data_IF_640025361163
#
_entry.id   IF_640025361163
#
_cell.length_a   1.000
_cell.length_b   1.000
_cell.length_c   1.000
_cell.angle_alpha   90.00
_cell.angle_beta   90.00
_cell.angle_gamma   90.00
#
_symmetry.space_group_name_H-M   'P 1'
#
loop_
_entity.id
_entity.type
_entity.pdbx_description
1 polymer ?
#
# COMPACT_ATOMS: atom_id res chain seq x y z
N UNK A 1 -10.74 -11.86 -0.35
CA UNK A 1 -9.93 -11.50 1.47
C UNK A 1 -9.26 -13.23 1.65
N UNK A 2 -7.92 -13.06 1.05
CA UNK A 2 -6.83 -14.19 1.42
C UNK A 2 -6.53 -14.44 2.59
N UNK A 3 -7.27 -15.97 2.69
CA UNK A 3 -6.93 -16.44 4.08
C UNK A 3 -5.61 -16.36 5.15
N UNK A 4 -4.54 -16.04 3.49
CA UNK A 4 -3.25 -16.09 4.24
C UNK A 4 -3.00 -14.72 4.82
N UNK A 5 -3.52 -13.78 4.57
CA UNK A 5 -3.35 -12.10 5.27
C UNK A 5 -3.33 -12.42 7.14
N UNK A 6 -4.80 -13.29 7.11
CA UNK A 6 -5.04 -12.79 8.15
C UNK A 6 -4.24 -13.91 9.36
N UNK A 7 -4.10 -15.14 8.72
CA UNK A 7 -2.96 -15.91 9.27
C UNK A 7 -1.60 -15.22 9.36
N UNK A 8 -1.47 -14.64 8.87
CA UNK A 8 0.03 -13.98 8.71
C UNK A 8 -0.41 -12.79 10.07
N UNK A 9 -1.10 -12.62 10.46
CA UNK A 9 -1.21 -11.22 11.20
C UNK A 9 -1.75 -12.08 12.71
N UNK A 10 -2.47 -13.09 13.01
CA UNK A 10 -2.54 -14.13 13.64
C UNK A 10 -1.22 -14.57 14.08
N UNK A 11 -0.13 -15.05 13.22
CA UNK A 11 0.70 -15.63 13.65
C UNK A 11 2.02 -14.87 14.10
N UNK A 12 2.14 -12.98 13.53
CA UNK A 12 3.10 -12.27 13.96
C UNK A 12 2.34 -11.62 15.32
N UNK A 13 1.11 -11.88 15.79
CA UNK A 13 0.29 -11.14 16.96
C UNK A 13 0.76 -12.40 18.43
N UNK A 14 0.98 -13.63 17.72
CA UNK A 14 1.25 -14.64 18.10
C UNK A 14 2.19 -15.23 18.66
N UNK A 15 3.73 -14.93 17.83
CA UNK A 15 4.77 -14.45 18.47
C UNK A 15 4.98 -14.38 19.26
N UNK A 16 3.99 -13.04 20.18
CA UNK A 16 4.33 -12.35 21.29
C UNK A 16 3.58 -12.88 22.79
N UNK A 17 2.84 -13.71 22.55
CA UNK A 17 2.24 -14.15 23.41
C UNK A 17 1.95 -15.66 23.91
N UNK A 18 2.57 -16.56 23.50
CA UNK A 18 2.98 -18.09 23.48
C UNK A 18 3.13 -18.26 24.77
N UNK A 19 3.26 -17.72 25.74
CA UNK A 19 3.46 -18.26 27.41
C UNK A 19 1.95 -18.00 28.22
N UNK A 20 0.72 -17.37 27.51
CA UNK A 20 -0.18 -17.29 28.39
C UNK A 20 -1.82 -18.60 27.53
N UNK A 21 -1.66 -19.50 27.28
CA UNK A 21 -3.65 -20.29 27.21
C UNK A 21 -3.96 -20.00 28.18
N UNK A 22 -4.65 -18.64 28.54
CA UNK A 22 -5.47 -18.89 30.02
C UNK A 22 -6.96 -17.81 28.76
N UNK A 23 -8.08 -18.61 28.90
CA UNK A 23 -9.29 -17.93 28.48
C UNK A 23 -9.49 -16.74 28.03
N UNK A 24 -9.98 -16.77 26.70
CA UNK A 24 -9.75 -15.37 26.20
C UNK A 24 -10.95 -14.65 26.83
N UNK A 25 -10.96 -13.29 27.77
CA UNK A 25 -12.03 -13.10 28.15
C UNK A 25 -12.30 -11.87 27.12
N UNK A 26 -14.14 -11.75 27.00
CA UNK A 26 -14.61 -10.73 25.74
C UNK A 26 -13.61 -9.19 25.61
N UNK A 27 -12.78 -8.64 26.62
CA UNK A 27 -12.13 -7.93 26.29
C UNK A 27 -11.08 -7.60 25.73
N UNK A 28 -9.91 -8.96 26.00
CA UNK A 28 -9.34 -9.17 24.89
C UNK A 28 -9.59 -9.13 23.40
N UNK A 29 -10.81 -10.36 23.45
CA UNK A 29 -11.29 -10.39 21.78
C UNK A 29 -11.88 -8.81 21.13
N UNK A 30 -12.14 -8.07 21.99
CA UNK A 30 -12.16 -6.40 21.25
C UNK A 30 -11.32 -5.93 20.87
N UNK A 31 -9.98 -5.57 21.70
CA UNK A 31 -8.49 -4.98 21.78
C UNK A 31 -8.19 -5.71 20.10
N UNK A 32 -8.36 -7.07 20.30
CA UNK A 32 -7.90 -7.97 19.03
C UNK A 32 -8.81 -7.22 17.73
N UNK A 33 -9.72 -7.08 17.44
CA UNK A 33 -10.74 -6.60 16.45
C UNK A 33 -10.43 -5.55 16.57
N UNK A 34 -10.38 -4.63 17.05
CA UNK A 34 -9.99 -3.03 17.00
C UNK A 34 -8.39 -3.18 16.58
N UNK A 35 -7.37 -3.74 16.60
CA UNK A 35 -5.90 -3.78 16.24
C UNK A 35 -6.31 -4.51 14.39
N UNK A 36 -7.05 -4.83 14.50
CA UNK A 36 -7.38 -5.89 13.05
C UNK A 36 -8.31 -4.43 11.82
N UNK A 37 -9.25 -4.12 12.44
CA UNK A 37 -9.85 -3.02 11.53
C UNK A 37 -8.65 -1.75 11.22
N UNK A 38 -7.57 -1.24 12.21
CA UNK A 38 -6.95 -0.73 12.26
C UNK A 38 -5.71 -0.75 11.00
N UNK A 39 -5.39 -2.08 10.93
CA UNK A 39 -4.14 -2.70 9.93
C UNK A 39 -5.17 -2.65 9.43
N UNK A 40 -6.67 -2.74 8.92
CA UNK A 40 -6.70 -3.35 7.40
C UNK A 40 -7.38 -1.27 7.14
N UNK A 41 -7.59 -0.72 7.64
CA UNK A 41 -7.99 0.41 7.51
C UNK A 41 -6.49 1.23 6.60
N UNK A 42 -5.11 1.12 7.67
CA UNK A 42 -4.55 1.50 6.82
C UNK A 42 -3.77 0.95 5.76
N UNK A 43 -4.01 -0.57 6.03
CA UNK A 43 -3.41 -1.09 4.23
C UNK A 43 -4.22 -0.40 3.29
N UNK A 44 -5.62 -0.17 3.44
CA UNK A 44 -6.53 0.68 2.28
C UNK A 44 -5.82 2.45 1.95
N UNK A 45 -5.20 2.80 2.99
CA UNK A 45 -4.54 3.92 2.76
C UNK A 45 -2.83 4.13 2.14
N UNK A 46 -2.49 2.84 1.76
CA UNK A 46 -1.43 2.44 1.14
C UNK A 46 -0.23 2.14 2.08
N UNK A 47 -0.32 2.27 3.09
CA UNK A 47 0.45 1.65 4.57
C UNK A 47 1.24 0.44 4.48
N UNK A 48 2.86 0.40 4.20
CA UNK A 48 3.44 -1.06 4.50
C UNK A 48 2.90 -1.66 5.10
N UNK A 49 3.27 -2.76 5.64
CA UNK A 49 3.18 -3.77 6.90
C UNK A 49 4.00 -3.09 8.01
N UNK A 50 5.58 -2.60 7.31
CA UNK A 50 6.46 -2.01 8.54
C UNK A 50 5.86 -0.91 8.92
N UNK A 51 5.30 0.46 7.87
CA UNK A 51 4.65 1.50 8.40
C UNK A 51 3.63 1.75 9.82
N UNK A 52 2.84 0.28 9.26
CA UNK A 52 1.53 -0.45 10.66
C UNK A 52 2.45 -0.53 11.40
N UNK A 53 3.54 -1.57 11.01
CA UNK A 53 4.45 -1.73 12.76
C UNK A 53 4.65 -0.71 13.58
N UNK A 54 5.31 0.71 13.10
CA UNK A 54 5.43 1.65 13.24
C UNK A 54 4.46 2.51 13.92
N UNK A 55 3.15 2.65 13.17
CA UNK A 55 1.43 3.07 14.18
C UNK A 55 1.11 2.38 15.32
N UNK A 56 1.17 1.24 14.72
CA UNK A 56 1.39 -0.03 16.19
C UNK A 56 1.96 0.59 17.54
N UNK A 57 3.64 0.88 17.23
CA UNK A 57 4.20 1.07 17.95
C UNK A 57 3.90 2.49 19.13
N UNK A 58 3.77 3.34 18.09
CA UNK A 58 3.25 4.65 18.46
C UNK A 58 2.09 4.44 19.48
N UNK A 59 0.93 3.52 19.22
CA UNK A 59 -0.42 3.45 19.50
C UNK A 59 -0.06 3.01 21.19
N UNK A 60 1.18 2.36 21.44
CA UNK A 60 0.84 1.60 22.49
C UNK A 60 2.69 2.55 23.56
N UNK A 61 2.81 3.19 22.89
CA UNK A 61 4.13 4.68 23.50
C UNK A 61 3.18 5.72 24.48
N UNK A 62 3.23 5.94 25.66
CA UNK A 62 2.24 7.06 26.61
C UNK A 62 2.95 7.97 26.12
N UNK A 63 4.22 8.26 25.98
CA UNK A 63 4.95 9.15 25.29
C UNK A 63 4.18 9.72 23.81
N UNK A 64 3.75 9.24 23.10
CA UNK A 64 3.47 9.43 21.42
C UNK A 64 2.52 10.70 21.66
N UNK A 65 3.40 11.38 20.65
CA UNK A 65 2.41 12.63 20.32
C UNK A 65 1.55 12.38 19.12
N UNK A 66 0.76 13.32 18.97
CA UNK A 66 -0.14 13.09 17.71
C UNK A 66 0.71 13.78 16.73
N UNK A 67 2.01 14.84 17.03
CA UNK A 67 3.11 15.04 15.95
C UNK A 67 3.90 13.81 15.26
N UNK A 68 4.11 12.56 16.24
CA UNK A 68 4.86 11.85 15.46
C UNK A 68 4.23 10.74 14.65
N UNK A 69 2.44 10.67 14.98
CA UNK A 69 1.63 10.05 13.88
C UNK A 69 1.51 11.11 12.80
N UNK A 70 1.43 12.32 12.81
CA UNK A 70 1.46 13.52 11.91
C UNK A 70 2.56 13.12 10.45
N UNK A 71 3.55 13.09 11.04
CA UNK A 71 4.62 12.91 10.37
C UNK A 71 4.92 12.01 9.11
N UNK A 72 4.59 10.21 10.12
CA UNK A 72 4.08 9.32 9.12
C UNK A 72 3.01 9.52 8.01
N UNK A 73 2.24 9.99 8.27
CA UNK A 73 0.67 10.62 7.03
C UNK A 73 1.32 11.09 6.49
N UNK A 74 1.91 12.38 6.59
CA UNK A 74 2.98 13.36 5.91
C UNK A 74 3.89 12.49 5.04
N UNK A 75 4.61 12.14 5.26
CA UNK A 75 5.44 11.04 4.64
C UNK A 75 4.84 10.19 3.65
N UNK A 76 3.59 9.16 4.23
CA UNK A 76 3.05 8.67 2.94
C UNK A 76 2.22 9.25 2.31
N UNK A 77 1.52 10.55 2.58
CA UNK A 77 1.33 11.60 2.04
C UNK A 77 1.86 11.99 0.34
N UNK A 78 3.19 12.66 0.90
CA UNK A 78 3.96 12.69 -0.16
C UNK A 78 4.51 11.08 -1.53
N UNK A 79 4.71 10.30 -0.62
CA UNK A 79 4.50 9.37 -1.45
C UNK A 79 3.42 8.81 -2.67
N UNK A 80 2.54 9.52 -2.22
CA UNK A 80 1.16 9.08 -2.64
C UNK A 80 1.41 10.12 -3.90
N UNK A 81 1.56 10.89 -3.78
CA UNK A 81 1.54 12.16 -4.59
C UNK A 81 3.15 11.91 -5.30
N UNK A 82 4.03 11.48 -5.08
CA UNK A 82 5.10 11.19 -6.25
C UNK A 82 4.28 9.98 -7.27
N UNK A 83 3.48 9.29 -6.43
CA UNK A 83 3.00 7.57 -7.45
C UNK A 83 2.12 8.30 -8.01
N UNK A 84 1.59 8.98 -7.95
CA UNK A 84 0.23 9.50 -8.68
C UNK A 84 0.76 10.59 -10.07
N UNK A 85 1.82 11.45 -9.78
CA UNK A 85 2.84 12.03 -11.02
C UNK A 85 3.41 11.46 -12.27
N UNK A 86 3.88 9.82 -11.33
CA UNK A 86 4.56 8.89 -12.11
C UNK A 86 3.54 8.05 -12.86
N UNK A 87 2.18 7.84 -12.28
CA UNK A 87 1.53 7.06 -13.41
C UNK A 87 0.61 8.10 -14.12
N UNK A 88 0.76 9.09 -13.70
CA UNK A 88 -0.39 10.74 -15.27
C UNK A 88 0.84 10.52 -16.14
N UNK A 89 2.28 10.38 -15.75
CA UNK A 89 3.26 10.14 -17.10
C UNK A 89 3.38 9.22 -17.57
N UNK A 90 3.06 7.97 -17.06
CA UNK A 90 2.60 6.74 -17.95
C UNK A 90 1.21 6.87 -18.54
N UNK A 91 0.30 7.36 -18.20
CA UNK A 91 -0.79 7.37 -18.88
C UNK A 91 -0.48 8.26 -19.83
N UNK A 92 0.02 9.83 -19.92
CA UNK A 92 -0.04 10.78 -20.80
C UNK A 92 0.95 9.85 -22.42
N UNK A 93 2.00 9.24 -21.62
CA UNK A 93 3.12 8.73 -22.30
C UNK A 93 2.18 7.05 -23.80
N UNK A 94 0.86 6.63 -22.85
CA UNK A 94 0.25 6.32 -23.30
C UNK A 94 -0.80 6.29 -24.24
N UNK A 95 -1.45 7.11 -24.40
CA UNK A 95 -2.76 8.25 -24.55
C UNK A 95 -2.37 8.42 -25.74
N UNK A 96 -1.65 8.76 -26.02
CA UNK A 96 -0.89 8.89 -27.66
C UNK A 96 -0.89 8.14 -28.42
N UNK A 97 0.27 6.94 -28.37
CA UNK A 97 -0.21 5.79 -29.63
C UNK A 97 -1.35 5.15 -29.62
N UNK A 98 -2.16 4.94 -28.05
CA UNK A 98 -3.35 4.57 -27.97
C UNK A 98 -4.41 5.37 -28.87
N UNK A 99 -4.86 6.41 -29.16
CA UNK A 99 -5.27 7.17 -29.96
C UNK A 99 -4.98 7.35 -31.06
N UNK A 100 -3.82 7.00 -31.59
CA UNK A 100 -3.54 6.89 -33.21
C UNK A 100 -4.03 5.22 -34.04
N UNK A 101 -4.60 4.49 -32.62
CA UNK A 101 -5.41 3.62 -33.04
C UNK A 101 -6.09 3.62 -33.81
N UNK A 102 -6.76 4.13 -35.05
CA UNK A 102 -7.75 4.10 -35.92
C UNK A 102 -8.42 3.06 -36.35
N UNK A 103 -9.93 2.99 -37.04
CA UNK A 103 -10.90 2.33 -37.16
C UNK A 103 -10.49 1.17 -38.58
N UNK A 104 -8.74 1.03 -39.01
CA UNK A 104 -8.46 0.07 -39.35
C UNK A 104 -7.06 -0.06 -39.09
N UNK A 105 -6.87 -1.04 -38.41
CA UNK A 105 -5.27 -1.70 -37.72
C UNK A 105 -4.77 -2.57 -38.65
N UNK A 106 -3.80 -1.78 -39.47
CA UNK A 106 -3.05 -3.10 -40.42
C UNK A 106 -2.26 -3.80 -39.40
N UNK A 107 -1.94 -5.19 -39.46
CA UNK A 107 -1.59 -6.17 -38.66
C UNK A 107 -0.18 -5.74 -38.55
N UNK A 108 0.50 -5.41 -39.09
CA UNK A 108 2.22 -4.75 -39.36
C UNK A 108 2.30 -3.64 -38.80
N UNK A 109 2.04 -2.74 -38.40
CA UNK A 109 1.70 -1.43 -37.86
C UNK A 109 1.34 -0.72 -36.56
N UNK A 110 1.65 -1.15 -35.57
CA UNK A 110 1.38 -1.27 -34.00
C UNK A 110 1.94 0.39 -33.31
N UNK A 111 1.00 1.47 -33.43
CA UNK A 111 1.81 2.35 -33.03
C UNK A 111 1.92 2.42 -31.20
N UNK A 112 1.84 1.31 -30.68
CA UNK A 112 1.60 1.43 -29.49
C UNK A 112 3.25 0.36 -29.00
N UNK A 113 3.48 -0.82 -30.02
CA UNK A 113 4.47 -1.60 -29.96
C UNK A 113 5.79 -0.74 -30.18
N UNK A 114 5.46 0.19 -31.40
CA UNK A 114 6.58 1.36 -31.44
C UNK A 114 6.44 2.46 -30.50
N UNK A 115 6.09 2.93 -30.03
CA UNK A 115 6.38 3.57 -28.53
C UNK A 115 7.03 2.52 -27.57
N UNK A 116 6.77 1.46 -27.24
CA UNK A 116 7.02 0.25 -26.20
C UNK A 116 8.53 0.31 -26.51
N UNK A 117 8.55 -0.18 -27.89
CA UNK A 117 10.02 -0.64 -27.87
C UNK A 117 11.11 0.82 -28.53
N UNK A 118 10.77 2.22 -28.43
CA UNK A 118 11.61 3.23 -28.54
C UNK A 118 12.37 3.24 -26.97
N UNK A 119 13.64 2.92 -27.09
CA UNK A 119 14.20 2.68 -25.68
C UNK A 119 14.40 4.42 -25.69
N UNK A 120 13.53 4.41 -23.99
CA UNK A 120 14.01 5.88 -23.46
C UNK A 120 15.07 6.39 -23.51
N UNK A 121 16.43 6.99 -24.06
CA UNK A 121 17.50 7.40 -24.09
C UNK A 121 17.52 8.95 -22.98
N UNK A 122 17.91 8.44 -21.77
CA UNK A 122 18.18 9.02 -20.87
C UNK A 122 17.84 10.70 -20.97
N UNK A 123 16.61 10.54 -20.66
CA UNK A 123 16.66 11.95 -19.63
C UNK A 123 17.87 12.56 -18.86
N UNK A 124 18.75 13.42 -19.10
CA UNK A 124 19.32 13.72 -18.59
C UNK A 124 18.81 14.86 -17.18
#
# INVERSE_FOLDING_TARGET
MHSQTVRYYERAACCRNRSRVSRVTDSTSRKTWARIRFIKRTQEHGFTLKDIAELLYLQVDSETTCADVKKQADAKIADIEHKIRSLQKMEAALQKPAAAYGENPTPNACAILDYLEIETEGRK
#
